data_IF_575759500400
#
_entry.id   IF_575759500400
#
_cell.length_a   1.000
_cell.length_b   1.000
_cell.length_c   1.000
_cell.angle_alpha   90.00
_cell.angle_beta   90.00
_cell.angle_gamma   90.00
#
_symmetry.space_group_name_H-M   'P 1'
#
loop_
_entity.id
_entity.type
_entity.pdbx_description
1 polymer ?
#
# COMPACT_ATOMS: atom_id res chain seq x y z
N UNK A 1 0.36 6.40 32.82
CA UNK A 1 1.94 6.25 31.55
C UNK A 1 1.28 4.95 31.30
N UNK A 2 1.40 4.44 30.00
CA UNK A 2 1.68 3.56 29.35
C UNK A 2 3.12 3.08 29.44
N UNK A 3 3.76 1.99 29.49
CA UNK A 3 4.66 1.85 29.87
C UNK A 3 5.04 0.87 28.28
N UNK A 4 6.36 1.85 28.25
CA UNK A 4 7.15 1.16 26.51
C UNK A 4 6.64 -0.51 26.30
N UNK A 5 6.11 -1.26 27.39
CA UNK A 5 5.79 -2.44 27.35
C UNK A 5 4.63 -3.23 26.80
N UNK A 6 3.53 -2.05 27.10
CA UNK A 6 2.25 -2.12 26.54
C UNK A 6 2.73 -2.28 24.88
N UNK A 7 3.10 -1.03 24.08
CA UNK A 7 3.19 -1.43 22.53
C UNK A 7 3.98 -2.17 21.80
N UNK A 8 5.12 -2.72 23.12
CA UNK A 8 6.10 -3.58 22.48
C UNK A 8 5.16 -5.00 22.74
N UNK A 9 4.00 -5.19 23.67
CA UNK A 9 3.35 -6.32 23.35
C UNK A 9 2.07 -6.26 22.26
N UNK A 10 1.32 -5.43 21.82
CA UNK A 10 0.97 -5.21 20.94
C UNK A 10 1.58 -5.29 19.58
N UNK A 11 2.92 -5.09 19.46
CA UNK A 11 4.02 -5.10 18.56
C UNK A 11 4.16 -6.56 18.57
N UNK A 12 4.27 -7.47 19.41
CA UNK A 12 4.83 -8.46 19.11
C UNK A 12 3.60 -9.49 19.20
N UNK A 13 2.11 -9.30 19.80
CA UNK A 13 1.04 -9.80 18.75
C UNK A 13 0.83 -9.44 17.73
N UNK A 14 1.02 -8.85 17.32
CA UNK A 14 0.92 -8.77 15.40
C UNK A 14 1.97 -8.94 15.22
N UNK A 15 3.33 -9.39 15.26
CA UNK A 15 4.02 -10.33 14.53
C UNK A 15 3.82 -11.67 14.76
N UNK A 16 3.17 -12.75 15.59
CA UNK A 16 3.05 -13.77 16.03
C UNK A 16 1.90 -14.04 15.09
N UNK A 17 0.88 -12.96 14.47
CA UNK A 17 -0.42 -13.18 14.22
C UNK A 17 -1.34 -13.69 15.48
N UNK A 18 -1.09 -13.32 16.15
CA UNK A 18 -2.12 -13.74 17.75
C UNK A 18 -3.79 -12.77 17.58
N UNK A 19 -4.36 -12.51 16.63
CA UNK A 19 -5.84 -12.12 16.66
C UNK A 19 -6.39 -11.85 17.67
N UNK A 20 -6.52 -12.61 18.78
CA UNK A 20 -6.99 -12.78 20.14
C UNK A 20 -6.19 -11.90 21.23
N UNK A 21 -5.21 -11.63 21.00
CA UNK A 21 -4.71 -11.13 22.25
C UNK A 21 -4.32 -9.53 21.30
N UNK A 22 -3.95 -9.74 20.49
CA UNK A 22 -3.97 -7.91 19.79
C UNK A 22 -5.79 -7.51 20.06
N UNK A 23 -6.74 -8.40 20.11
CA UNK A 23 -8.13 -7.89 20.34
C UNK A 23 -8.70 -7.31 21.80
N UNK A 24 -7.66 -8.10 22.58
CA UNK A 24 -7.73 -7.76 24.14
C UNK A 24 -6.89 -6.83 24.60
N UNK A 25 -5.77 -6.54 23.87
CA UNK A 25 -5.00 -5.33 23.93
C UNK A 25 -5.47 -3.63 23.53
N UNK A 26 -6.28 -4.09 22.02
CA UNK A 26 -6.81 -3.16 21.71
C UNK A 26 -8.39 -2.56 22.69
N UNK A 27 -8.61 -3.85 23.26
CA UNK A 27 -10.04 -3.19 24.24
C UNK A 27 -9.09 -3.20 25.53
N UNK A 28 -7.80 -3.06 26.45
CA UNK A 28 -7.31 -2.51 27.41
C UNK A 28 -7.22 -0.98 27.14
N UNK A 29 -7.21 -0.28 26.01
CA UNK A 29 -6.69 0.79 25.11
C UNK A 29 -5.32 1.36 25.28
N UNK A 30 -4.95 0.50 24.22
CA UNK A 30 -3.73 0.50 24.03
C UNK A 30 -3.23 1.49 22.80
N UNK A 31 -2.20 2.18 23.00
CA UNK A 31 -2.24 3.06 22.24
C UNK A 31 -1.44 2.34 20.66
N UNK A 32 -2.31 2.24 19.74
CA UNK A 32 -2.39 1.46 18.70
C UNK A 32 -0.76 2.25 17.61
N UNK A 33 -0.60 3.51 17.72
CA UNK A 33 -0.09 4.52 16.87
C UNK A 33 1.91 4.48 18.03
N UNK A 34 1.82 3.98 19.23
CA UNK A 34 2.76 3.82 19.64
C UNK A 34 4.19 2.98 19.49
N UNK A 35 5.07 3.77 19.06
CA UNK A 35 6.27 2.86 18.14
C UNK A 35 6.61 1.68 19.29
N UNK A 36 7.17 0.86 18.88
CA UNK A 36 7.89 -0.04 19.82
C UNK A 36 9.69 0.16 20.10
N UNK A 37 10.17 -0.48 20.68
CA UNK A 37 11.42 -0.09 21.33
C UNK A 37 12.86 -0.22 19.54
N UNK A 38 11.80 -1.09 18.77
CA UNK A 38 12.10 -0.86 17.50
C UNK A 38 11.94 -0.19 16.47
N UNK A 39 11.47 1.24 17.12
CA UNK A 39 11.09 2.71 16.25
C UNK A 39 9.46 2.20 15.69
N UNK A 40 8.61 1.17 15.57
CA UNK A 40 8.01 0.39 14.30
C UNK A 40 6.51 0.64 15.14
N UNK A 41 5.35 0.75 14.50
CA UNK A 41 4.21 0.58 14.81
C UNK A 41 4.05 -1.15 14.94
N UNK A 42 2.77 -0.90 15.88
CA UNK A 42 2.02 -2.67 15.52
C UNK A 42 2.11 -2.97 14.67
N UNK A 43 1.55 -1.84 13.63
CA UNK A 43 0.92 -2.32 12.08
C UNK A 43 1.96 -2.34 11.35
N UNK A 44 2.91 -2.13 11.20
CA UNK A 44 4.17 -1.85 10.71
C UNK A 44 4.98 -3.51 10.92
N UNK A 45 4.86 -4.12 12.48
CA UNK A 45 5.47 -5.60 12.24
C UNK A 45 4.54 -6.26 12.23
N UNK A 46 3.11 -6.39 11.97
CA UNK A 46 2.29 -6.92 11.70
C UNK A 46 2.90 -8.18 10.82
N UNK A 47 2.14 -9.89 11.54
CA UNK A 47 2.14 -10.74 10.25
C UNK A 47 1.16 -10.20 9.00
N UNK A 48 1.96 -10.14 7.31
CA UNK A 48 1.21 -9.76 6.49
C UNK A 48 0.91 -10.63 5.99
N UNK A 49 0.61 -12.03 6.51
CA UNK A 49 -0.56 -13.10 5.75
C UNK A 49 -1.42 -13.12 6.74
N UNK A 50 -1.92 -12.46 7.38
CA UNK A 50 -3.31 -11.93 8.46
C UNK A 50 -3.99 -11.22 8.35
N UNK A 51 -4.60 -10.77 6.71
CA UNK A 51 -4.92 -9.90 6.86
C UNK A 51 -6.18 -9.03 8.03
N UNK A 52 -7.00 -10.31 8.75
CA UNK A 52 -7.46 -9.94 9.55
C UNK A 52 -6.67 -8.91 10.91
N UNK A 53 -5.98 -9.18 10.81
CA UNK A 53 -4.86 -8.26 11.83
C UNK A 53 -4.68 -7.04 11.77
N UNK A 54 -4.30 -7.05 10.61
CA UNK A 54 -4.39 -5.68 9.67
C UNK A 54 -5.80 -4.69 9.97
N UNK A 55 -7.08 -5.24 9.58
CA UNK A 55 -8.36 -4.87 9.77
C UNK A 55 -8.50 -4.70 11.02
N UNK A 56 -8.14 -5.11 12.32
CA UNK A 56 -8.28 -5.17 13.53
C UNK A 56 -7.76 -3.71 14.09
N UNK A 57 -6.57 -3.83 13.71
CA UNK A 57 -5.41 -2.43 14.14
C UNK A 57 -6.04 -1.11 13.18
N UNK A 58 -6.13 -1.17 12.13
CA UNK A 58 -6.79 -0.43 11.35
C UNK A 58 -8.22 0.43 11.69
N UNK A 59 -9.42 -0.47 12.36
CA UNK A 59 -10.26 -0.33 13.06
C UNK A 59 -10.13 0.50 14.35
N UNK A 60 -8.91 0.17 14.86
CA UNK A 60 -8.44 0.48 16.16
C UNK A 60 -7.69 2.25 15.98
N UNK A 61 -7.81 2.46 14.45
CA UNK A 61 -7.37 3.73 13.63
C UNK A 61 -6.13 4.10 13.71
N UNK A 62 -5.49 2.79 13.36
CA UNK A 62 -3.60 3.04 13.27
C UNK A 62 -3.14 3.55 11.87
N UNK A 63 -2.25 4.35 11.68
CA UNK A 63 -2.25 5.16 10.69
C UNK A 63 -1.09 4.04 9.83
N UNK A 64 -1.72 3.68 8.80
CA UNK A 64 -1.32 2.86 7.45
C UNK A 64 -0.03 3.55 6.49
N UNK A 65 -0.03 5.10 7.29
CA UNK A 65 1.02 5.82 6.26
C UNK A 65 2.54 6.05 6.94
N UNK A 66 2.55 5.67 8.10
CA UNK A 66 3.81 5.97 9.19
C UNK A 66 5.20 5.31 8.60
N UNK A 67 5.91 5.75 8.63
CA UNK A 67 7.23 5.42 8.06
C UNK A 67 8.07 4.75 9.11
N UNK A 68 8.84 3.70 9.05
CA UNK A 68 9.96 3.04 10.03
C UNK A 68 10.77 4.22 10.25
N UNK A 69 11.18 4.61 11.25
CA UNK A 69 12.83 5.32 11.29
C UNK A 69 14.22 4.80 10.57
N UNK A 70 13.97 3.36 10.25
CA UNK A 70 15.44 3.11 9.80
C UNK A 70 15.39 3.25 7.80
N UNK A 71 14.62 3.08 7.85
CA UNK A 71 14.41 3.05 6.27
C UNK A 71 13.23 3.75 5.53
N UNK A 72 12.58 4.40 6.26
CA UNK A 72 11.29 5.12 5.59
C UNK A 72 10.13 4.32 4.92
N UNK A 73 10.20 2.84 5.53
CA UNK A 73 9.29 2.21 5.05
C UNK A 73 7.99 1.77 5.50
N UNK A 74 6.76 1.75 4.31
CA UNK A 74 5.37 1.53 5.23
C UNK A 74 5.23 0.23 5.05
N UNK A 75 4.12 0.14 5.47
CA UNK A 75 3.82 -1.24 5.45
C UNK A 75 2.93 -2.23 4.35
N UNK A 76 2.82 -0.84 3.29
CA UNK A 76 2.77 -1.58 2.23
C UNK A 76 4.00 -1.73 1.15
N UNK A 77 4.86 -0.93 1.71
CA UNK A 77 6.56 -1.54 0.74
C UNK A 77 6.53 -2.81 1.55
N UNK A 78 6.77 -3.10 2.23
CA UNK A 78 6.43 -4.84 3.11
C UNK A 78 5.84 -6.04 2.80
N UNK A 79 4.56 -5.09 2.64
CA UNK A 79 3.27 -6.29 1.68
C UNK A 79 3.87 -6.34 0.71
N UNK A 80 3.99 -5.16 -0.41
CA UNK A 80 4.82 -5.45 -1.79
C UNK A 80 5.41 -6.36 -2.53
N UNK A 81 6.69 -6.30 -1.06
CA UNK A 81 7.74 -6.82 -1.15
C UNK A 81 7.96 -8.39 -0.73
N UNK A 82 6.88 -8.70 -0.18
CA UNK A 82 6.44 -10.26 0.30
C UNK A 82 5.42 -10.65 -0.37
N UNK A 83 5.03 -10.04 -0.89
CA UNK A 83 4.06 -10.43 -2.18
C UNK A 83 2.44 -10.63 -1.36
N UNK A 84 2.34 -10.32 -0.48
CA UNK A 84 1.01 -10.27 0.10
C UNK A 84 -0.37 -9.47 -0.20
N UNK A 85 -0.84 -10.19 -1.16
CA UNK A 85 -1.88 -9.09 -1.99
C UNK A 85 -3.25 -8.53 -1.30
N UNK A 86 -3.59 -9.80 -0.41
CA UNK A 86 -5.15 -9.35 0.63
C UNK A 86 -4.74 -8.41 1.48
N UNK A 87 -3.58 -8.40 2.19
CA UNK A 87 -3.11 -7.27 3.11
C UNK A 87 -3.04 -6.08 2.49
N UNK A 88 -2.27 -5.55 1.06
CA UNK A 88 -2.46 -5.08 -0.07
C UNK A 88 -3.46 -3.97 0.12
N UNK A 89 -4.35 -4.81 -0.27
CA UNK A 89 -5.86 -4.25 -0.67
C UNK A 89 -6.56 -3.72 0.56
N UNK A 90 -6.65 -4.52 1.80
CA UNK A 90 -7.06 -4.32 2.92
C UNK A 90 -6.61 -2.49 3.44
N UNK A 91 -4.56 -2.80 3.13
CA UNK A 91 -4.53 -1.49 3.37
C UNK A 91 -4.85 -0.36 2.69
N UNK A 92 -4.80 -0.61 1.11
CA UNK A 92 -5.46 0.42 0.08
C UNK A 92 -6.93 0.80 0.43
N UNK A 93 -7.95 -0.04 0.96
CA UNK A 93 -9.47 0.12 1.52
C UNK A 93 -9.70 1.28 2.30
N UNK A 94 -8.52 1.03 2.97
CA UNK A 94 -8.30 1.83 4.14
C UNK A 94 -7.34 3.21 4.65
N UNK A 95 -7.38 3.11 3.27
CA UNK A 95 -6.50 5.00 2.98
C UNK A 95 -4.80 4.68 2.99
N UNK A 96 -4.29 3.60 2.99
CA UNK A 96 -2.69 3.22 2.41
C UNK A 96 -2.42 4.19 1.34
N UNK A 97 -1.70 4.81 1.76
CA UNK A 97 -1.16 5.81 0.03
C UNK A 97 0.54 5.07 -0.44
N UNK A 98 0.17 4.30 -1.70
CA UNK A 98 0.80 3.45 -2.65
C UNK A 98 1.95 4.29 -3.17
N UNK A 99 2.26 5.96 -2.64
CA UNK A 99 2.90 6.97 -3.52
C UNK A 99 4.24 6.81 -2.61
N UNK A 100 4.31 7.08 -1.46
CA UNK A 100 5.20 7.19 -0.38
C UNK A 100 6.42 6.30 -0.93
N UNK A 101 7.22 7.03 -0.84
CA UNK A 101 9.14 6.60 -1.14
C UNK A 101 9.94 5.77 0.09
N UNK A 102 10.29 4.97 0.12
CA UNK A 102 11.30 4.69 1.19
C UNK A 102 12.50 5.81 1.15
N UNK A 103 13.51 5.52 1.94
CA UNK A 103 14.56 6.74 1.77
C UNK A 103 15.50 6.38 0.96
N UNK A 104 15.64 5.22 0.17
CA UNK A 104 15.88 5.27 -1.43
C UNK A 104 15.30 5.10 -2.63
N UNK A 105 14.19 6.02 -2.40
CA UNK A 105 13.25 6.74 -3.22
C UNK A 105 12.01 5.56 -4.01
N UNK A 106 12.29 4.18 -3.51
CA UNK A 106 11.44 2.90 -3.87
C UNK A 106 10.06 3.41 -3.75
N UNK A 107 9.01 3.21 -3.99
CA UNK A 107 7.80 2.66 -4.09
C UNK A 107 7.13 1.30 -3.64
N UNK A 108 6.56 0.92 -2.84
CA UNK A 108 5.96 -0.51 -3.02
C UNK A 108 6.21 -0.96 -4.23
N UNK A 109 5.29 -0.06 -5.53
CA UNK A 109 5.29 -0.93 -6.70
C UNK A 109 7.19 -1.21 -7.32
N UNK A 110 7.94 -0.28 -6.76
CA UNK A 110 9.23 -0.42 -7.28
C UNK A 110 9.96 -1.93 -6.13
N UNK A 111 9.06 -1.78 -5.25
CA UNK A 111 9.56 -3.37 -4.14
C UNK A 111 8.92 -4.62 -5.28
N UNK A 112 7.53 -4.72 -5.37
CA UNK A 112 6.62 -6.14 -6.12
C UNK A 112 7.49 -6.14 -7.78
N UNK A 113 7.84 -5.04 -8.41
CA UNK A 113 8.15 -5.43 -9.27
C UNK A 113 9.49 -5.90 -9.14
N UNK A 114 10.32 -5.71 -8.25
CA UNK A 114 11.68 -6.37 -8.33
C UNK A 114 11.74 -7.64 -7.87
N UNK A 115 10.81 -7.88 -6.93
CA UNK A 115 10.13 -9.30 -6.87
C UNK A 115 9.52 -10.51 -7.86
N UNK A 116 9.14 -9.66 -8.57
CA UNK A 116 8.27 -10.56 -9.65
C UNK A 116 7.08 -10.80 -9.00
N UNK A 117 6.13 -9.85 -7.94
CA UNK A 117 5.25 -10.15 -7.50
C UNK A 117 3.67 -9.58 -8.72
N UNK A 118 3.29 -9.97 -9.63
CA UNK A 118 2.96 -9.01 -11.08
C UNK A 118 1.48 -9.30 -10.67
N UNK A 119 0.73 -9.89 -9.84
CA UNK A 119 -0.62 -9.36 -9.10
C UNK A 119 -0.46 -7.90 -8.61
N UNK A 120 0.29 -8.09 -7.85
CA UNK A 120 0.41 -6.54 -6.50
C UNK A 120 1.03 -5.35 -7.80
N UNK A 121 1.88 -5.73 -8.54
CA UNK A 121 1.79 -4.88 -9.40
C UNK A 121 0.75 -4.34 -10.18
N UNK A 122 0.27 -5.09 -10.70
CA UNK A 122 -1.07 -4.74 -11.53
C UNK A 122 -1.90 -4.15 -10.47
N UNK A 123 -2.24 -4.47 -9.49
CA UNK A 123 -3.57 -3.70 -8.58
C UNK A 123 -2.65 -2.43 -7.85
N UNK A 124 -1.26 -2.18 -8.17
CA UNK A 124 -0.69 -0.75 -7.75
C UNK A 124 -0.78 -0.32 -8.64
N UNK A 125 -0.67 -0.35 -9.77
CA UNK A 125 -1.10 -0.21 -11.50
C UNK A 125 -2.71 0.85 -11.66
N UNK A 126 -3.23 -0.34 -11.41
CA UNK A 126 -4.78 0.24 -11.29
C UNK A 126 -5.08 1.13 -10.38
N UNK A 127 -4.63 1.20 -9.13
CA UNK A 127 -4.44 2.45 -8.57
C UNK A 127 -3.90 3.87 -8.32
N UNK A 128 -3.12 3.78 -9.20
CA UNK A 128 -1.83 4.76 -9.56
C UNK A 128 -2.57 5.40 -10.83
N UNK A 129 -2.77 4.72 -11.46
CA UNK A 129 -3.45 4.97 -13.12
C UNK A 129 -5.06 5.52 -12.90
N UNK A 130 -5.41 6.05 -12.27
CA UNK A 130 -6.86 7.15 -12.54
C UNK A 130 -7.21 6.68 -13.97
N UNK A 131 -8.08 6.33 -14.60
CA UNK A 131 -8.19 5.60 -16.09
C UNK A 131 -8.98 7.07 -16.50
N UNK A 132 -9.14 8.24 -15.79
CA UNK A 132 -9.46 9.40 -16.34
C UNK A 132 -8.20 10.80 -16.31
N UNK A 133 -7.33 10.43 -15.70
CA UNK A 133 -6.35 11.06 -15.59
C UNK A 133 -4.74 11.13 -17.22
N UNK A 134 -5.25 10.29 -17.65
CA UNK A 134 -5.02 9.84 -19.19
C UNK A 134 -5.69 10.41 -20.38
N UNK A 135 -7.19 11.61 -20.14
CA UNK A 135 -7.80 12.10 -20.96
C UNK A 135 -7.75 13.08 -20.77
N UNK A 136 -7.66 13.56 -19.09
CA UNK A 136 -6.79 14.98 -19.24
C UNK A 136 -5.28 15.73 -19.57
N UNK A 137 -4.91 14.72 -19.71
CA UNK A 137 -2.93 14.77 -20.36
C UNK A 137 -2.62 14.97 -21.25
N UNK A 138 -4.00 14.23 -22.69
CA UNK A 138 -3.29 14.41 -23.42
C UNK A 138 -3.93 15.58 -24.58
N UNK A 139 -3.20 16.45 -24.98
CA UNK A 139 -3.46 17.88 -25.29
C UNK A 139 -4.11 17.50 -26.69
N UNK A 140 -5.48 17.55 -27.00
CA UNK A 140 -5.80 17.98 -27.97
C UNK A 140 -5.68 19.43 -28.22
N UNK A 141 -4.40 19.99 -27.82
CA UNK A 141 -3.73 20.88 -28.90
C UNK A 141 -3.53 20.34 -30.42
N UNK A 142 -3.65 19.57 -31.50
CA UNK A 142 -3.91 19.41 -32.48
C UNK A 142 -4.74 19.30 -33.37
N UNK A 143 -6.23 19.02 -32.83
CA UNK A 143 -6.84 19.01 -34.39
C UNK A 143 -7.33 19.68 -35.56
N UNK A 144 -6.28 20.65 -35.52
CA UNK A 144 -6.13 21.33 -36.80
C UNK A 144 -4.83 21.42 -37.50
N UNK A 145 -3.78 21.08 -37.41
CA UNK A 145 -2.97 20.75 -38.73
C UNK A 145 -3.39 19.10 -39.20
N UNK A 146 -3.85 18.98 -40.70
CA UNK A 146 -4.18 18.21 -41.51
C UNK A 146 -3.22 16.77 -41.84
N UNK A 147 -3.34 15.90 -42.04
CA UNK A 147 -2.22 15.31 -42.15
C UNK A 147 -2.01 15.19 -43.89
N UNK A 148 -0.81 15.39 -44.52
CA UNK A 148 -0.54 15.77 -45.92
C UNK A 148 -1.32 14.97 -46.62
N UNK A 149 -1.81 15.20 -47.71
CA UNK A 149 -2.73 14.35 -48.63
C UNK A 149 -1.56 13.24 -49.16
N UNK A 150 -2.20 11.84 -48.64
CA UNK A 150 -1.23 10.46 -49.44
C UNK A 150 -0.38 9.56 -47.99
N UNK A 151 -1.74 8.73 -47.38
CA UNK A 151 -1.47 7.85 -46.92
C UNK A 151 -2.63 7.27 -46.58
N UNK A 152 -3.02 6.06 -47.67
CA UNK A 152 -4.20 5.09 -47.51
C UNK A 152 -4.18 4.34 -46.39
N UNK A 153 -5.67 4.35 -45.62
CA UNK A 153 -6.05 4.13 -44.73
C UNK A 153 -6.48 2.70 -45.16
N UNK A 154 -5.79 1.71 -44.40
CA UNK A 154 -6.38 0.09 -44.62
C UNK A 154 -7.81 -0.27 -43.70
N UNK A 155 -8.71 0.07 -44.89
CA UNK A 155 -10.22 -0.47 -44.69
C UNK A 155 -10.43 -1.90 -44.01
N UNK A 156 -11.18 -1.25 -43.28
CA UNK A 156 -12.03 -2.81 -42.51
C UNK A 156 -13.41 -2.02 -42.48
N UNK A 157 -14.37 -2.17 -43.58
CA UNK A 157 -15.77 -3.08 -42.99
C UNK A 157 -16.25 -3.70 -44.37
N UNK A 158 -17.04 -4.80 -44.48
CA UNK A 158 -17.91 -5.27 -45.32
C UNK A 158 -19.37 -4.12 -45.16
N UNK A 159 -19.59 -3.60 -46.21
CA UNK A 159 -21.27 -4.06 -46.59
C UNK A 159 -21.32 -4.34 -48.51
#
# INVERSE_FOLDING_TARGET
MTDSTDADELANASARGDLRVVQMLLQSGVNVNQRNTYGRTPLQVMKLGYPAIAVELLRANANPNEQDISLGVTIAHDAAREGFLETLMVLTENGADVNLQDHRGNLPLHLAAREGHLDIVRHLIDLTIDPLSFCSSWPMTNANRAPPAGGVIPIFNSM
#
